data_IF_335385235477
#
_entry.id   IF_335385235477
#
_cell.length_a   1.000
_cell.length_b   1.000
_cell.length_c   1.000
_cell.angle_alpha   90.00
_cell.angle_beta   90.00
_cell.angle_gamma   90.00
#
_symmetry.space_group_name_H-M   'P 1'
#
loop_
_entity.id
_entity.type
_entity.pdbx_description
1 polymer ?
#
# COMPACT_ATOMS: atom_id res chain seq x y z
N UNK A 1 -16.73 0.52 16.98
CA UNK A 1 -17.31 0.45 15.87
C UNK A 1 -16.37 0.57 14.62
N UNK A 2 -15.21 -0.37 14.94
CA UNK A 2 -13.61 -0.04 13.94
C UNK A 2 -13.70 -1.62 14.02
N UNK A 3 -14.72 -2.38 14.40
CA UNK A 3 -13.98 -3.54 14.06
C UNK A 3 -14.37 -4.65 12.89
N UNK A 4 -15.05 -4.09 11.71
CA UNK A 4 -15.90 -4.76 10.83
C UNK A 4 -14.50 -4.60 9.46
N UNK A 5 -13.11 -4.10 9.91
CA UNK A 5 -12.56 -4.62 7.98
C UNK A 5 -11.46 -5.62 8.54
N UNK A 6 -11.33 -6.60 9.44
CA UNK A 6 -10.47 -7.46 9.45
C UNK A 6 -9.01 -7.65 9.35
N UNK A 7 -8.38 -6.62 9.27
CA UNK A 7 -6.72 -6.86 9.34
C UNK A 7 -5.50 -5.58 10.14
N UNK A 8 -6.42 -5.03 11.14
CA UNK A 8 -5.92 -4.26 11.96
C UNK A 8 -5.67 -4.95 13.19
N UNK A 9 -3.85 -5.12 13.34
CA UNK A 9 -3.42 -5.89 14.51
C UNK A 9 -3.77 -5.69 15.68
N UNK A 10 -4.74 -6.40 16.64
CA UNK A 10 -4.93 -5.64 17.95
C UNK A 10 -3.94 -5.56 19.20
N UNK A 11 -3.04 -5.65 18.75
CA UNK A 11 -1.68 -6.23 19.42
C UNK A 11 -0.35 -5.55 19.12
N UNK A 12 -0.13 -4.85 17.93
CA UNK A 12 0.80 -3.99 17.30
C UNK A 12 0.43 -2.67 17.79
N UNK A 13 1.79 -2.79 18.30
CA UNK A 13 2.15 -0.87 18.86
C UNK A 13 2.59 -0.37 17.50
N UNK A 14 1.78 0.50 16.91
CA UNK A 14 2.18 1.36 15.87
C UNK A 14 2.77 2.80 16.15
N UNK A 15 4.34 2.71 15.51
CA UNK A 15 4.62 3.97 16.19
C UNK A 15 4.02 5.38 14.84
N UNK A 16 3.99 6.14 15.19
CA UNK A 16 3.69 7.32 14.61
C UNK A 16 4.67 8.58 15.22
N UNK A 17 5.22 9.42 13.37
CA UNK A 17 6.03 10.92 14.08
C UNK A 17 5.02 12.32 14.31
N UNK A 18 4.16 12.13 14.96
CA UNK A 18 2.93 12.63 15.35
C UNK A 18 3.10 12.96 16.92
N UNK A 19 3.55 13.84 17.58
CA UNK A 19 3.81 14.19 18.91
C UNK A 19 2.65 14.47 19.69
N UNK A 20 1.55 15.36 18.88
CA UNK A 20 0.11 15.20 19.58
C UNK A 20 -0.49 14.11 19.78
N UNK A 21 -0.35 12.78 19.63
CA UNK A 21 -1.55 11.87 19.79
C UNK A 21 -0.84 11.03 21.29
N UNK A 22 0.08 11.72 22.02
CA UNK A 22 0.75 10.90 22.72
C UNK A 22 -0.15 10.81 24.11
N UNK A 23 -0.70 10.14 24.46
CA UNK A 23 -1.77 9.78 25.56
C UNK A 23 -3.05 9.58 24.94
N UNK A 24 -3.14 9.96 23.64
CA UNK A 24 -4.51 9.35 22.67
C UNK A 24 -4.74 8.06 22.85
N UNK A 25 -5.97 7.54 23.04
CA UNK A 25 -6.36 6.47 23.40
C UNK A 25 -6.70 5.38 21.27
N UNK A 26 -6.62 6.86 20.77
CA UNK A 26 -6.64 6.45 19.16
C UNK A 26 -4.85 6.62 18.75
N UNK A 27 -3.82 6.72 19.56
CA UNK A 27 -2.34 6.86 19.13
C UNK A 27 -2.36 5.39 18.21
N UNK A 28 -2.55 4.48 18.60
CA UNK A 28 -2.10 3.15 18.07
C UNK A 28 -2.73 3.23 16.80
N UNK A 29 -4.35 3.03 16.34
CA UNK A 29 -4.81 3.60 15.07
C UNK A 29 -4.25 4.09 14.44
N UNK A 30 -3.78 5.50 14.71
CA UNK A 30 -3.33 6.71 13.90
C UNK A 30 -2.25 6.09 13.63
N UNK A 31 -0.94 5.16 14.78
CA UNK A 31 0.02 5.43 14.07
C UNK A 31 -0.41 3.89 12.59
N UNK A 32 -1.52 3.34 12.89
CA UNK A 32 -1.23 2.12 11.91
C UNK A 32 -1.99 2.84 11.04
N UNK A 33 -3.14 3.86 10.26
CA UNK A 33 -3.16 5.06 9.52
C UNK A 33 -2.36 5.29 8.85
N UNK A 34 -0.49 6.00 9.29
CA UNK A 34 0.21 6.33 9.25
C UNK A 34 0.88 5.51 8.73
N UNK A 35 0.97 4.24 9.01
CA UNK A 35 2.11 3.12 8.48
C UNK A 35 1.85 2.42 7.04
N UNK A 36 0.14 2.61 7.22
CA UNK A 36 -0.26 2.34 5.90
C UNK A 36 -0.25 3.89 4.88
N UNK A 37 0.28 4.82 5.10
CA UNK A 37 -0.06 5.96 4.14
C UNK A 37 -1.22 6.38 3.87
N UNK A 38 -2.27 5.83 4.96
CA UNK A 38 -3.61 6.16 4.37
C UNK A 38 -3.80 7.90 5.17
N UNK A 39 -3.54 8.26 6.51
CA UNK A 39 -3.14 9.75 7.05
C UNK A 39 -1.48 9.81 6.84
N UNK A 40 -1.15 11.23 6.58
CA UNK A 40 -0.12 11.43 6.67
C UNK A 40 -0.02 12.73 7.62
N UNK A 41 -0.61 13.43 8.40
CA UNK A 41 -1.13 14.15 9.56
C UNK A 41 -1.22 15.32 8.79
N UNK A 42 -1.78 16.58 9.65
CA UNK A 42 -1.50 18.29 9.42
C UNK A 42 -0.34 18.77 9.22
N UNK A 43 0.90 17.87 9.71
CA UNK A 43 2.32 18.24 9.70
C UNK A 43 3.60 17.11 9.70
N UNK A 44 4.22 17.03 8.89
CA UNK A 44 5.22 15.59 9.61
C UNK A 44 5.16 15.24 10.63
N UNK A 45 4.65 15.92 12.09
CA UNK A 45 4.70 15.76 13.15
C UNK A 45 3.63 15.76 13.73
N UNK A 46 2.30 16.35 13.21
CA UNK A 46 1.49 17.20 14.16
C UNK A 46 0.09 16.07 13.35
N UNK A 47 -0.79 15.74 14.05
CA UNK A 47 -2.03 15.09 13.81
C UNK A 47 -3.48 15.57 13.78
N UNK A 48 -3.17 16.75 14.90
CA UNK A 48 -4.25 17.14 15.43
C UNK A 48 -5.97 16.06 15.96
N UNK A 49 -5.76 15.41 16.65
CA UNK A 49 -6.92 14.63 16.76
C UNK A 49 -8.45 14.64 17.49
N UNK A 50 -8.14 16.23 18.21
CA UNK A 50 -9.08 17.10 18.42
C UNK A 50 -9.84 18.00 17.47
N UNK A 51 -9.07 18.28 16.24
CA UNK A 51 -9.69 18.72 15.27
C UNK A 51 -11.23 18.14 14.70
N UNK A 52 -11.89 19.37 13.87
CA UNK A 52 -12.63 18.81 12.96
C UNK A 52 -12.59 18.33 11.29
N UNK A 53 -12.54 17.46 11.27
CA UNK A 53 -12.62 16.31 10.00
C UNK A 53 -13.46 17.17 9.01
N UNK A 54 -12.95 18.00 7.94
CA UNK A 54 -13.62 18.29 6.73
C UNK A 54 -14.18 17.16 6.30
N UNK A 55 -15.58 17.12 4.90
CA UNK A 55 -15.77 16.05 4.32
C UNK A 55 -14.51 15.65 3.05
N UNK A 56 -13.76 16.51 2.67
CA UNK A 56 -12.58 16.49 1.56
C UNK A 56 -11.32 15.57 2.14
N UNK A 57 -11.33 15.82 3.41
CA UNK A 57 -10.35 14.86 4.37
C UNK A 57 -10.67 13.72 4.73
N UNK A 58 -11.68 13.54 5.03
CA UNK A 58 -12.91 11.88 5.17
C UNK A 58 -12.82 11.22 4.26
N UNK A 59 -12.82 11.94 2.59
CA UNK A 59 -12.89 11.86 1.11
C UNK A 59 -11.54 11.27 1.07
N UNK A 60 -10.53 11.65 1.32
CA UNK A 60 -9.10 11.47 1.10
C UNK A 60 -8.70 10.15 1.37
N UNK A 61 -8.71 9.89 3.28
CA UNK A 61 -8.94 8.63 4.18
C UNK A 61 -9.23 7.64 3.24
N UNK A 62 -10.43 7.66 3.15
CA UNK A 62 -11.45 6.65 2.13
C UNK A 62 -10.93 6.22 0.94
N UNK A 63 -10.50 7.40 -0.06
CA UNK A 63 -9.32 6.87 -0.96
C UNK A 63 -8.58 6.03 -1.34
N UNK A 64 -7.40 6.37 -0.09
CA UNK A 64 -6.01 5.85 -0.02
C UNK A 64 -6.29 4.67 0.87
N UNK A 65 -7.61 4.71 1.50
CA UNK A 65 -8.12 2.98 1.82
C UNK A 65 -8.21 2.30 1.31
N UNK A 66 -9.41 2.50 0.61
CA UNK A 66 -9.57 1.84 -1.12
C UNK A 66 -8.57 1.55 -1.90
N UNK A 67 -7.73 2.16 -2.24
CA UNK A 67 -6.60 1.67 -2.93
C UNK A 67 -5.50 0.81 -2.12
N UNK A 68 -5.82 0.52 -0.58
CA UNK A 68 -5.09 -0.10 0.33
C UNK A 68 -5.51 -1.21 0.32
N UNK A 69 -6.67 -1.21 0.11
CA UNK A 69 -7.84 -3.04 0.31
C UNK A 69 -8.15 -3.20 -0.93
N UNK A 70 -8.90 -2.23 -1.69
CA UNK A 70 -9.41 -3.10 -3.49
C UNK A 70 -8.10 -3.25 -3.92
N UNK A 71 -7.21 -2.57 -4.43
CA UNK A 71 -6.29 -2.51 -5.55
C UNK A 71 -5.11 -3.98 -4.82
N UNK A 72 -5.16 -4.18 -3.45
CA UNK A 72 -4.39 -5.20 -2.79
C UNK A 72 -5.20 -6.51 -3.30
N UNK A 73 -6.06 -6.80 -3.77
CA UNK A 73 -7.18 -7.85 -4.20
C UNK A 73 -8.07 -7.92 -4.97
N UNK A 74 -7.71 -7.46 -6.39
CA UNK A 74 -8.42 -7.53 -7.67
C UNK A 74 -8.57 -9.32 -7.04
N UNK A 75 -10.28 -9.43 -6.71
CA UNK A 75 -11.33 -10.68 -7.03
C UNK A 75 -10.93 -11.59 -7.54
N UNK A 76 -11.07 -12.60 -7.58
CA UNK A 76 -10.71 -14.29 -7.23
C UNK A 76 -10.79 -14.86 -8.57
N UNK A 77 -9.41 -15.72 -9.04
CA UNK A 77 -8.96 -16.77 -9.56
C UNK A 77 -9.30 -17.14 -11.16
N UNK A 78 -8.58 -16.76 -12.29
CA UNK A 78 -8.32 -17.30 -13.33
C UNK A 78 -6.90 -17.14 -13.64
N UNK A 79 -5.66 -17.62 -13.89
CA UNK A 79 -4.61 -17.81 -14.83
C UNK A 79 -4.08 -15.87 -14.69
N UNK A 80 -3.57 -16.03 -13.21
CA UNK A 80 -2.42 -14.79 -12.94
C UNK A 80 -1.33 -14.68 -13.04
N UNK A 81 -0.38 -13.83 -13.92
CA UNK A 81 0.63 -14.12 -14.34
C UNK A 81 2.20 -12.69 -13.67
N UNK A 82 2.60 -13.47 -12.79
CA UNK A 82 3.87 -12.78 -11.92
C UNK A 82 4.95 -12.08 -12.83
N UNK A 83 4.97 -11.34 -12.54
CA UNK A 83 6.92 -10.48 -13.00
C UNK A 83 7.93 -10.55 -12.09
N UNK A 84 9.02 -10.94 -12.63
CA UNK A 84 10.26 -10.93 -11.17
C UNK A 84 11.11 -10.46 -12.70
N UNK A 85 11.91 -9.34 -11.98
CA UNK A 85 13.17 -8.95 -12.98
C UNK A 85 14.27 -8.77 -12.23
N UNK A 86 15.39 -8.58 -12.73
CA UNK A 86 16.93 -8.35 -12.34
C UNK A 86 17.10 -6.94 -12.40
N UNK A 87 17.53 -5.71 -11.63
CA UNK A 87 17.82 -4.78 -11.76
C UNK A 87 19.26 -4.30 -12.14
N UNK A 88 19.50 -3.51 -13.07
CA UNK A 88 21.74 -3.45 -13.35
C UNK A 88 22.14 -3.48 -12.98
N UNK A 89 21.48 -3.56 -10.85
CA UNK A 89 23.01 -4.04 -9.84
C UNK A 89 22.85 -5.47 -9.35
N UNK A 90 22.13 -6.11 -10.52
CA UNK A 90 22.13 -7.94 -9.76
C UNK A 90 21.15 -8.36 -9.31
N UNK A 91 20.25 -7.03 -8.18
CA UNK A 91 18.83 -7.56 -7.31
C UNK A 91 17.84 -8.18 -7.89
N UNK A 92 17.31 -9.08 -7.79
CA UNK A 92 16.01 -9.49 -8.34
C UNK A 92 14.77 -9.12 -6.90
N UNK A 93 13.98 -8.89 -8.10
CA UNK A 93 12.64 -7.96 -7.59
C UNK A 93 11.46 -8.54 -7.91
N UNK A 94 10.47 -7.99 -7.32
CA UNK A 94 8.61 -9.13 -7.40
C UNK A 94 8.35 -7.74 -8.74
N UNK A 95 7.76 -7.79 -9.49
CA UNK A 95 7.57 -6.32 -10.33
C UNK A 95 5.62 -6.57 -10.53
N UNK A 96 4.91 -7.63 -9.21
CA UNK A 96 3.88 -7.57 -9.54
C UNK A 96 2.88 -8.56 -10.50
N UNK A 97 1.68 -8.36 -9.85
CA UNK A 97 0.75 -9.40 -10.33
C UNK A 97 -0.40 -8.67 -11.51
N UNK A 98 -0.26 -9.32 -12.84
CA UNK A 98 -1.23 -9.02 -13.93
C UNK A 98 -2.25 -10.31 -14.14
N UNK A 99 -3.24 -9.66 -15.05
CA UNK A 99 -4.42 -10.17 -15.39
C UNK A 99 -4.18 -11.46 -16.64
N UNK A 100 -2.99 -11.22 -17.30
CA UNK A 100 -3.06 -11.50 -18.56
C UNK A 100 -1.13 -11.48 -18.45
N UNK A 101 -0.94 -12.55 -19.55
CA UNK A 101 0.98 -12.59 -19.85
C UNK A 101 1.16 -11.42 -20.48
N UNK A 102 0.51 -11.38 -21.59
CA UNK A 102 0.52 -9.96 -22.11
C UNK A 102 0.62 -8.85 -21.46
N UNK A 103 0.13 -8.62 -20.17
CA UNK A 103 0.16 -7.33 -19.65
C UNK A 103 1.41 -7.57 -18.68
N UNK A 104 1.78 -8.85 -17.89
CA UNK A 104 3.22 -8.58 -17.62
C UNK A 104 4.68 -8.72 -18.16
N UNK A 105 4.36 -9.15 -19.25
CA UNK A 105 5.37 -8.63 -20.40
C UNK A 105 5.23 -7.39 -21.04
N UNK A 106 4.41 -6.80 -21.26
CA UNK A 106 4.21 -5.27 -21.60
C UNK A 106 4.44 -4.79 -20.55
N UNK A 107 4.61 -4.92 -19.06
CA UNK A 107 5.09 -4.34 -17.74
C UNK A 107 6.74 -4.67 -17.89
N UNK A 108 6.99 -5.91 -18.00
CA UNK A 108 8.63 -6.14 -18.13
C UNK A 108 9.43 -5.38 -19.12
N UNK A 109 9.36 -5.12 -20.53
CA UNK A 109 9.51 -4.67 -21.79
C UNK A 109 9.51 -3.28 -21.44
N UNK A 110 8.53 -2.61 -20.67
CA UNK A 110 8.55 -1.27 -20.34
C UNK A 110 9.52 -0.84 -19.14
N UNK A 111 9.92 -1.43 -18.28
CA UNK A 111 10.60 -1.67 -17.27
C UNK A 111 12.53 -1.53 -17.96
N UNK A 112 12.49 -2.55 -18.72
CA UNK A 112 13.83 -2.79 -19.89
C UNK A 112 13.87 -1.59 -20.50
N UNK A 113 12.46 -0.81 -21.37
CA UNK A 113 13.14 0.22 -22.31
C UNK A 113 13.34 1.36 -21.02
N UNK A 114 12.69 1.63 -19.87
CA UNK A 114 13.26 2.57 -18.88
C UNK A 114 14.54 2.39 -18.52
N UNK A 115 15.15 1.31 -18.59
CA UNK A 115 16.47 0.86 -18.27
C UNK A 115 16.66 0.91 -16.46
N UNK A 116 15.36 0.10 -16.08
CA UNK A 116 15.00 -0.39 -14.66
C UNK A 116 15.32 -1.72 -14.52
N UNK A 117 15.61 -2.12 -15.28
CA UNK A 117 15.93 -3.72 -15.39
C UNK A 117 16.73 -4.17 -16.30
N UNK A 118 17.74 -5.15 -16.41
CA UNK A 118 18.33 -5.94 -17.21
C UNK A 118 17.98 -7.37 -17.83
N UNK A 119 16.73 -7.71 -16.95
CA UNK A 119 15.99 -9.01 -17.67
C UNK A 119 15.33 -8.96 -16.47
N UNK A 120 13.81 -9.54 -17.26
CA UNK A 120 12.55 -9.95 -16.79
C UNK A 120 12.36 -11.54 -16.93
N UNK A 121 11.61 -12.47 -16.25
CA UNK A 121 10.89 -13.32 -16.09
C UNK A 121 9.23 -13.13 -15.94
N UNK A 122 8.68 -13.60 -16.58
CA UNK A 122 7.16 -13.92 -16.08
C UNK A 122 6.74 -15.34 -15.73
N UNK A 123 5.54 -15.82 -15.20
CA UNK A 123 5.50 -16.96 -14.43
C UNK A 123 4.00 -16.94 -14.10
N UNK A 124 3.15 -18.03 -14.57
CA UNK A 124 1.92 -18.20 -13.98
C UNK A 124 2.13 -18.42 -12.57
N UNK A 125 1.05 -18.19 -11.81
CA UNK A 125 0.84 -18.23 -10.65
C UNK A 125 -0.85 -18.87 -10.32
N UNK A 126 -0.70 -20.75 -9.78
CA UNK A 126 -1.81 -21.30 -9.89
C UNK A 126 -2.68 -21.21 -8.78
#
# INVERSE_FOLDING_TARGET
MAKVAGKAPSTAHYGSPFKDISGNIFANDIGWLNSERITTGYTPTTFNPNGNVTRGEMATFLKRFYNKVVMKNPTPVVHHWGLNYFTSDGEYLDGGIFTSESAANAAGEALLAAGKCSSYGVYQLD
#
